data_IF_388832947659
#
_entry.id   IF_388832947659
#
_cell.length_a   1.000
_cell.length_b   1.000
_cell.length_c   1.000
_cell.angle_alpha   90.00
_cell.angle_beta   90.00
_cell.angle_gamma   90.00
#
_symmetry.space_group_name_H-M   'P 1'
#
loop_
_entity.id
_entity.type
_entity.pdbx_description
1 polymer ?
#
# COMPACT_ATOMS: atom_id res chain seq x y z
N UNK A 1 2.54 14.33 -10.54
CA UNK A 1 2.37 13.59 -9.14
C UNK A 1 1.70 13.96 -8.42
N UNK A 2 1.01 13.54 -7.46
CA UNK A 2 0.21 14.30 -6.60
C UNK A 2 0.90 14.44 -5.00
N UNK A 3 1.73 15.60 -4.85
CA UNK A 3 2.56 16.22 -3.54
C UNK A 3 1.41 14.88 -2.09
N UNK A 4 2.13 14.67 -1.27
CA UNK A 4 1.40 14.27 -0.20
C UNK A 4 1.56 15.24 0.78
N UNK A 5 -0.01 15.76 0.77
CA UNK A 5 -0.30 16.67 1.61
C UNK A 5 -0.91 16.54 3.02
N UNK A 6 -0.43 15.80 3.61
CA UNK A 6 -0.67 15.43 5.20
C UNK A 6 0.25 14.68 5.46
N UNK A 7 1.19 15.52 7.03
CA UNK A 7 2.30 14.98 7.47
C UNK A 7 1.99 13.26 8.03
N UNK A 8 3.72 12.65 7.56
CA UNK A 8 3.98 11.22 7.74
C UNK A 8 3.00 10.64 8.32
N UNK A 9 2.94 10.52 9.68
CA UNK A 9 2.23 10.07 10.61
C UNK A 9 1.09 10.56 10.89
N UNK A 10 0.24 11.20 10.49
CA UNK A 10 -1.03 11.94 10.80
C UNK A 10 -1.93 10.76 11.01
N UNK A 11 -2.10 9.89 10.14
CA UNK A 11 -2.74 8.47 9.53
C UNK A 11 -3.15 7.41 10.86
N UNK A 12 -1.67 7.64 11.25
CA UNK A 12 -1.32 6.39 12.24
C UNK A 12 -2.17 6.85 13.31
N UNK A 13 -1.80 7.94 13.84
CA UNK A 13 -2.22 8.65 14.94
C UNK A 13 -3.69 8.24 15.06
N UNK A 14 -4.42 8.96 14.20
CA UNK A 14 -5.71 8.96 13.82
C UNK A 14 -6.36 7.67 13.88
N UNK A 15 -5.36 6.74 13.61
CA UNK A 15 -6.18 4.99 13.81
C UNK A 15 -5.94 4.77 14.48
N UNK A 16 -4.73 4.80 15.45
CA UNK A 16 -4.52 4.61 16.84
C UNK A 16 -3.56 3.40 16.66
N UNK A 17 -3.11 2.96 15.20
CA UNK A 17 -2.61 2.13 14.89
C UNK A 17 -0.92 2.02 14.09
N UNK A 18 -0.29 1.20 14.11
CA UNK A 18 1.15 1.58 13.21
C UNK A 18 0.35 0.57 11.81
N UNK A 19 0.04 1.44 10.45
CA UNK A 19 -0.31 1.19 9.73
C UNK A 19 0.39 0.82 8.72
N UNK A 20 1.94 0.95 8.71
CA UNK A 20 3.14 0.63 8.04
C UNK A 20 3.76 -0.24 8.78
N UNK A 21 3.59 -0.24 10.14
CA UNK A 21 4.55 -1.20 10.92
C UNK A 21 6.04 -0.68 11.10
N UNK A 22 5.97 0.24 11.26
CA UNK A 22 7.59 1.30 11.55
C UNK A 22 7.53 1.33 12.57
N UNK A 23 9.02 0.72 13.21
CA UNK A 23 9.14 1.13 14.47
C UNK A 23 9.33 2.56 15.38
N UNK A 24 9.93 3.28 14.21
CA UNK A 24 9.78 5.10 14.68
C UNK A 24 8.32 5.48 14.24
N UNK A 25 7.21 4.68 14.67
CA UNK A 25 5.98 5.76 14.62
C UNK A 25 5.54 6.48 15.83
N UNK A 26 5.09 7.15 15.62
CA UNK A 26 4.73 8.05 16.93
C UNK A 26 3.25 7.63 17.43
N UNK A 27 2.44 6.40 17.00
CA UNK A 27 1.71 6.00 17.42
C UNK A 27 2.61 5.10 18.75
N UNK A 28 3.50 4.49 19.01
CA UNK A 28 3.78 3.77 19.79
C UNK A 28 4.54 4.32 20.78
N UNK A 29 4.46 5.84 21.25
CA UNK A 29 4.87 6.43 21.79
C UNK A 29 3.68 7.17 22.23
N UNK A 30 2.89 7.30 21.44
CA UNK A 30 1.40 8.44 21.81
C UNK A 30 0.12 8.09 21.27
N UNK A 31 -0.94 7.71 22.46
CA UNK A 31 -1.73 6.66 22.69
C UNK A 31 -2.87 7.46 21.64
N UNK A 32 -3.08 8.78 21.71
CA UNK A 32 -3.74 9.66 21.59
C UNK A 32 -3.48 10.19 19.98
N UNK A 33 -4.98 10.87 19.30
CA UNK A 33 -4.36 11.07 17.47
C UNK A 33 -4.01 12.85 17.74
N UNK A 34 -3.98 13.21 16.18
CA UNK A 34 -2.95 14.21 15.98
C UNK A 34 -4.05 15.46 16.14
N UNK A 35 -3.65 16.70 17.11
CA UNK A 35 -4.08 17.33 16.85
C UNK A 35 -4.58 18.13 18.77
N UNK A 36 -4.87 19.63 18.89
CA UNK A 36 -5.16 19.97 20.16
C UNK A 36 -6.43 18.96 21.06
N UNK A 37 -7.51 18.55 20.42
CA UNK A 37 -8.49 18.49 21.19
C UNK A 37 -8.55 16.51 21.06
N UNK A 38 -7.94 16.06 20.48
CA UNK A 38 -7.68 14.71 20.14
C UNK A 38 -7.52 14.14 21.90
N UNK A 39 -6.87 14.46 22.70
CA UNK A 39 -6.48 13.78 24.17
C UNK A 39 -8.13 13.64 25.08
N UNK A 40 -8.99 14.05 24.56
CA UNK A 40 -10.31 14.27 25.19
C UNK A 40 -10.82 12.77 24.62
N UNK A 41 -11.29 12.20 25.90
CA UNK A 41 -12.00 10.87 25.39
C UNK A 41 -12.85 11.03 24.21
N UNK A 42 -13.12 9.97 23.31
CA UNK A 42 -14.14 9.70 22.36
C UNK A 42 -15.34 9.16 22.76
N UNK A 43 -16.40 9.61 21.88
CA UNK A 43 -17.41 8.67 22.38
C UNK A 43 -17.49 7.53 21.47
N UNK A 44 -18.59 6.46 21.79
CA UNK A 44 -18.66 5.19 20.34
C UNK A 44 -18.83 5.76 19.30
N UNK A 45 -17.92 5.05 18.34
CA UNK A 45 -18.20 5.12 16.97
C UNK A 45 -19.71 4.66 16.27
N UNK A 46 -20.18 5.63 15.19
CA UNK A 46 -21.49 5.20 14.59
C UNK A 46 -21.28 3.96 13.36
N UNK A 47 -21.94 2.91 13.19
CA UNK A 47 -21.65 2.02 12.06
C UNK A 47 -20.80 2.61 10.71
N UNK A 48 -21.50 3.94 10.50
CA UNK A 48 -20.89 4.60 9.21
C UNK A 48 -18.94 5.37 9.54
N UNK A 49 -19.41 5.60 10.81
CA UNK A 49 -17.83 5.95 11.62
C UNK A 49 -16.83 4.63 11.49
N UNK A 50 -17.58 3.90 11.20
CA UNK A 50 -16.58 2.67 11.22
C UNK A 50 -16.01 2.15 10.18
N UNK A 51 -17.08 2.05 9.15
CA UNK A 51 -16.49 2.04 7.93
C UNK A 51 -16.25 3.33 7.16
N UNK A 52 -16.43 4.37 7.28
CA UNK A 52 -15.24 5.36 6.98
C UNK A 52 -13.95 5.23 7.30
N UNK A 53 -13.73 5.07 9.02
CA UNK A 53 -12.42 4.81 9.14
C UNK A 53 -11.54 3.58 8.24
N UNK A 54 -12.03 2.35 8.26
CA UNK A 54 -11.65 1.01 7.93
C UNK A 54 -11.12 1.26 6.32
N UNK A 55 -12.28 2.55 5.29
CA UNK A 55 -11.54 2.91 4.49
C UNK A 55 -10.42 3.48 3.90
N UNK A 56 -10.71 4.75 5.46
CA UNK A 56 -9.10 5.41 4.97
C UNK A 56 -7.91 4.83 5.60
N UNK A 57 -8.58 4.31 6.22
CA UNK A 57 -6.87 3.20 7.18
C UNK A 57 -6.46 2.45 5.77
N UNK A 58 -7.35 1.68 5.09
CA UNK A 58 -6.66 0.97 3.74
C UNK A 58 -6.31 1.74 2.80
N UNK A 59 -7.22 2.67 1.98
CA UNK A 59 -6.57 3.52 1.34
C UNK A 59 -5.49 4.29 1.26
N UNK A 60 -4.91 4.46 3.38
CA UNK A 60 -3.87 5.27 3.72
C UNK A 60 -2.45 4.70 3.45
N UNK A 61 -3.24 3.15 3.86
CA UNK A 61 -1.66 1.87 3.86
C UNK A 61 -1.42 1.87 2.36
N UNK A 62 -1.90 2.04 1.74
CA UNK A 62 -1.64 1.76 -0.27
C UNK A 62 -1.47 3.24 -0.89
N UNK A 63 -0.48 4.30 0.14
CA UNK A 63 0.24 4.96 -0.34
C UNK A 63 -0.84 6.63 -0.28
N UNK A 64 -1.85 6.17 0.52
CA UNK A 64 -3.07 7.62 0.48
C UNK A 64 -3.30 7.87 -0.86
N UNK A 65 -4.14 6.85 -1.76
CA UNK A 65 -4.46 6.59 -2.91
C UNK A 65 -5.77 7.65 -2.63
N UNK A 66 -5.53 8.85 -3.85
CA UNK A 66 -6.91 9.56 -3.75
C UNK A 66 -8.43 8.78 -4.45
N UNK A 67 -9.24 9.58 -3.67
CA UNK A 67 -10.66 9.21 -3.35
C UNK A 67 -11.36 8.51 -4.74
N UNK A 68 -11.36 9.26 -6.02
CA UNK A 68 -11.68 9.27 -7.03
C UNK A 68 -10.32 7.38 -7.20
N UNK A 69 -9.60 7.60 -7.18
CA UNK A 69 -8.84 6.32 -8.24
C UNK A 69 -9.44 4.88 -6.96
N UNK A 70 -9.73 5.10 -6.00
CA UNK A 70 -10.18 4.15 -4.88
C UNK A 70 -11.33 3.76 -5.23
N UNK A 71 -12.46 4.89 -5.34
CA UNK A 71 -13.96 4.47 -5.84
C UNK A 71 -13.51 3.59 -7.50
N UNK A 72 -12.81 3.91 -8.18
CA UNK A 72 -12.79 3.77 -9.32
C UNK A 72 -12.37 2.12 -9.13
N UNK A 73 -11.55 1.67 -8.26
CA UNK A 73 -10.58 0.34 -7.99
C UNK A 73 -11.82 -0.59 -7.41
N UNK A 74 -12.73 0.00 -6.80
CA UNK A 74 -13.90 -0.58 -5.89
C UNK A 74 -15.16 -0.94 -7.19
N UNK A 75 -15.42 0.48 -8.14
CA UNK A 75 -16.19 0.11 -8.65
C UNK A 75 -16.25 -0.99 -9.69
N UNK A 76 -14.55 -1.18 -10.26
CA UNK A 76 -14.31 -2.27 -10.81
C UNK A 76 -14.04 -3.87 -10.23
N UNK A 77 -13.75 -3.93 -9.25
CA UNK A 77 -13.62 -5.10 -7.89
C UNK A 77 -14.99 -5.76 -7.99
N UNK A 78 -16.12 -4.85 -8.13
CA UNK A 78 -17.29 -4.83 -7.57
C UNK A 78 -18.32 -5.42 -8.60
N UNK A 79 -17.41 -5.24 -10.44
CA UNK A 79 -17.85 -6.10 -11.78
C UNK A 79 -17.48 -6.91 -11.70
N UNK A 80 -16.54 -7.58 -11.03
CA UNK A 80 -15.75 -8.82 -11.18
C UNK A 80 -16.32 -9.92 -10.39
N UNK A 81 -16.08 -11.05 -11.07
CA UNK A 81 -16.77 -12.60 -10.76
C UNK A 81 -16.16 -12.93 -9.09
N UNK A 82 -16.85 -13.31 -8.10
CA UNK A 82 -16.09 -13.72 -6.70
C UNK A 82 -16.55 -13.06 -5.64
N UNK A 83 -15.78 -12.89 -4.28
CA UNK A 83 -15.70 -11.74 -3.63
C UNK A 83 -15.60 -10.48 -3.95
N UNK A 84 -15.96 -8.85 -3.76
CA UNK A 84 -15.54 -7.93 -3.89
C UNK A 84 -14.42 -7.56 -2.67
N UNK A 85 -13.96 -7.79 -1.94
CA UNK A 85 -13.21 -7.48 -0.94
C UNK A 85 -11.93 -8.37 -1.04
N UNK A 86 -11.97 -9.49 -1.77
CA UNK A 86 -10.68 -9.93 -2.20
C UNK A 86 -10.24 -9.46 -3.55
N UNK A 87 -11.50 -9.47 -4.59
CA UNK A 87 -11.03 -8.77 -5.87
C UNK A 87 -10.62 -7.17 -5.63
N UNK A 88 -10.98 -6.40 -4.37
CA UNK A 88 -10.22 -5.11 -4.03
C UNK A 88 -8.98 -5.29 -3.93
N UNK A 89 -8.97 -6.13 -3.06
CA UNK A 89 -7.30 -6.08 -2.46
C UNK A 89 -6.24 -6.65 -3.63
N UNK A 90 -6.79 -7.86 -4.61
CA UNK A 90 -6.11 -7.98 -5.57
C UNK A 90 -5.86 -7.02 -6.82
N UNK A 91 -6.61 -6.08 -6.71
CA UNK A 91 -6.74 -4.78 -7.58
C UNK A 91 -5.50 -3.57 -7.27
N UNK A 92 -5.64 -3.72 -5.80
CA UNK A 92 -4.51 -2.51 -5.00
C UNK A 92 -3.48 -3.61 -4.56
N UNK A 93 -3.15 -4.81 -4.47
CA UNK A 93 -1.48 -5.27 -4.88
C UNK A 93 -1.15 -5.07 -6.09
N UNK A 94 -1.59 -5.32 -7.47
CA UNK A 94 -1.25 -5.31 -8.56
C UNK A 94 -0.68 -4.14 -8.85
N UNK A 95 -1.04 -2.99 -8.15
CA UNK A 95 -0.17 -1.53 -8.67
C UNK A 95 1.11 -1.60 -8.34
N UNK A 96 2.23 -1.06 -9.53
CA UNK A 96 3.18 -1.08 -9.29
C UNK A 96 4.00 -0.36 -8.58
N UNK A 97 3.69 0.44 -7.91
CA UNK A 97 4.17 0.76 -6.52
C UNK A 97 4.17 -0.08 -5.14
N UNK A 98 3.09 -0.43 -5.33
CA UNK A 98 3.08 -1.68 -4.21
C UNK A 98 4.15 -2.80 -4.75
N UNK A 99 4.18 -3.62 -5.98
CA UNK A 99 5.02 -4.39 -6.03
C UNK A 99 6.10 -4.18 -5.91
N UNK A 100 7.21 -3.02 -6.83
CA UNK A 100 7.95 -2.41 -6.09
C UNK A 100 8.13 -2.18 -4.71
N UNK A 101 7.36 -1.99 -3.67
CA UNK A 101 7.68 -2.15 -2.18
C UNK A 101 7.40 -3.38 -1.79
N UNK A 102 6.48 -4.43 -1.99
CA UNK A 102 6.53 -5.90 -1.75
C UNK A 102 8.23 -6.71 -2.42
N UNK A 103 8.84 -6.03 -3.28
CA UNK A 103 10.18 -6.71 -3.80
C UNK A 103 11.09 -6.45 -3.24
N UNK A 104 10.99 -5.63 -2.36
CA UNK A 104 11.84 -4.57 -1.57
C UNK A 104 12.72 -3.82 -2.02
N UNK A 105 12.73 -3.34 -3.32
CA UNK A 105 12.98 -1.94 -3.78
C UNK A 105 12.81 -0.99 -3.40
N UNK A 106 11.89 -1.00 -2.68
CA UNK A 106 11.93 0.36 -1.48
C UNK A 106 11.67 0.45 -0.32
N UNK A 107 12.01 1.49 1.29
CA UNK A 107 11.58 0.96 2.16
C UNK A 107 10.19 1.25 2.52
N UNK A 108 9.59 1.88 1.79
CA UNK A 108 8.00 2.93 2.00
C UNK A 108 7.35 2.57 0.49
N UNK A 109 5.87 2.73 0.88
CA UNK A 109 4.99 2.08 -0.13
C UNK A 109 5.26 4.22 -0.54
N UNK A 110 5.43 5.13 -0.64
CA UNK A 110 5.67 6.47 -0.67
C UNK A 110 6.91 6.67 -1.76
N UNK A 111 8.30 5.85 -0.83
CA UNK A 111 9.52 5.90 -1.95
C UNK A 111 9.37 4.73 -3.00
N UNK A 112 8.38 3.75 -2.96
CA UNK A 112 8.53 3.11 -4.13
C UNK A 112 7.20 3.98 -5.67
N UNK A 113 6.65 4.57 -4.66
CA UNK A 113 5.97 5.77 -5.89
C UNK A 113 6.72 6.16 -6.48
N UNK A 114 7.96 7.01 -5.88
CA UNK A 114 8.70 8.34 -5.98
C UNK A 114 10.01 7.96 -6.80
N UNK A 115 10.62 6.19 -6.85
CA UNK A 115 11.02 5.41 -7.38
C UNK A 115 10.50 4.89 -9.01
N UNK A 116 9.35 4.79 -9.03
CA UNK A 116 8.14 4.38 -9.97
C UNK A 116 8.00 5.51 -11.17
N UNK A 117 7.96 6.71 -10.09
CA UNK A 117 7.65 8.49 -11.07
C UNK A 117 8.87 8.80 -11.62
N UNK A 118 9.84 8.55 -10.89
CA UNK A 118 11.27 9.12 -11.23
C UNK A 118 11.84 8.10 -12.56
N UNK A 119 11.05 7.03 -12.78
CA UNK A 119 11.25 5.91 -13.94
C UNK A 119 12.81 4.99 -13.88
N UNK A 120 12.76 4.88 -12.75
CA UNK A 120 13.83 3.90 -12.26
C UNK A 120 13.42 2.47 -12.43
N UNK A 121 12.26 2.03 -12.87
CA UNK A 121 11.82 1.00 -12.62
C UNK A 121 11.33 0.62 -13.98
N UNK A 122 11.36 -0.88 -14.17
CA UNK A 122 11.27 -1.03 -15.69
C UNK A 122 10.20 -2.57 -15.68
N UNK A 123 9.41 -2.43 -16.34
CA UNK A 123 7.97 -3.54 -16.98
C UNK A 123 8.13 -4.49 -18.01
N UNK A 124 8.85 -5.87 -18.12
CA UNK A 124 8.82 -5.79 -19.12
C UNK A 124 10.13 -5.73 -20.10
N UNK A 125 10.98 -5.03 -19.33
CA UNK A 125 12.40 -4.31 -19.98
C UNK A 125 11.66 -2.79 -20.73
N UNK A 126 10.36 -2.85 -20.40
CA UNK A 126 10.27 -1.31 -21.26
C UNK A 126 10.09 -0.06 -19.65
N UNK A 127 10.67 0.83 -19.52
CA UNK A 127 10.55 1.96 -18.47
C UNK A 127 9.19 2.51 -18.21
N UNK A 128 8.70 2.50 -16.84
CA UNK A 128 7.55 2.60 -16.28
C UNK A 128 7.87 3.77 -15.50
N UNK A 129 7.21 5.41 -16.02
CA UNK A 129 6.78 5.93 -14.52
C UNK A 129 5.58 5.99 -13.90
N UNK A 130 4.42 5.43 -13.97
CA UNK A 130 3.31 5.18 -14.42
C UNK A 130 3.14 4.25 -12.52
N UNK A 131 2.77 4.97 -11.51
CA UNK A 131 2.80 4.36 -10.40
C UNK A 131 1.29 3.42 -10.22
N UNK A 132 0.48 3.74 -10.17
CA UNK A 132 -0.71 2.84 -10.28
C UNK A 132 -0.74 2.33 -11.96
N UNK A 133 0.32 1.80 -12.29
CA UNK A 133 -0.19 0.65 -13.55
C UNK A 133 -0.30 -0.76 -12.95
N UNK A 134 -1.27 -1.29 -13.35
CA UNK A 134 -1.33 -2.57 -13.05
C UNK A 134 -0.47 -3.53 -13.52
N UNK A 135 -0.40 -4.89 -12.76
CA UNK A 135 0.75 -5.63 -13.18
C UNK A 135 -0.23 -6.84 -13.22
N UNK A 136 0.35 -7.62 -14.35
CA UNK A 136 -0.17 -8.92 -15.07
C UNK A 136 0.57 -10.12 -14.43
N UNK A 137 0.23 -11.36 -14.81
CA UNK A 137 0.66 -12.36 -13.93
C UNK A 137 1.65 -12.89 -14.54
N UNK A 138 2.59 -12.90 -13.98
CA UNK A 138 3.98 -13.19 -15.15
C UNK A 138 4.63 -11.48 -15.64
N UNK A 139 3.97 -11.06 -15.48
CA UNK A 139 4.94 -9.63 -15.81
C UNK A 139 6.60 -9.63 -14.81
N UNK A 140 7.32 -9.46 -15.52
CA UNK A 140 8.33 -9.40 -14.65
C UNK A 140 8.65 -7.52 -14.40
N UNK A 141 9.48 -7.61 -13.09
CA UNK A 141 9.59 -5.94 -12.82
C UNK A 141 11.36 -5.68 -12.77
N UNK A 142 12.26 -4.82 -13.30
CA UNK A 142 13.01 -4.83 -12.34
C UNK A 142 14.04 -3.56 -12.77
N UNK A 143 14.78 -3.65 -11.81
CA UNK A 143 15.97 -1.65 -11.21
C UNK A 143 16.37 -1.47 -12.57
N UNK A 144 16.19 0.06 -12.57
CA UNK A 144 17.10 0.65 -13.65
C UNK A 144 18.68 0.64 -13.17
N UNK A 145 19.53 0.72 -14.27
CA UNK A 145 20.91 0.49 -13.90
C UNK A 145 21.39 1.39 -12.57
N UNK A 146 21.07 2.96 -12.75
CA UNK A 146 20.86 3.88 -11.82
C UNK A 146 20.32 3.54 -10.29
N UNK A 147 19.26 2.50 -10.16
CA UNK A 147 18.68 2.46 -8.92
C UNK A 147 19.22 1.66 -8.26
N UNK A 148 19.62 0.58 -9.33
CA UNK A 148 20.55 -0.70 -8.14
C UNK A 148 21.64 0.06 -7.17
N UNK A 149 22.30 1.31 -7.86
CA UNK A 149 23.46 1.66 -6.41
C UNK A 149 22.64 2.67 -6.03
N UNK A 150 21.36 2.93 -6.06
CA UNK A 150 20.96 4.07 -4.75
C UNK A 150 20.75 3.24 -3.65
N UNK A 151 21.15 4.26 -2.53
CA UNK A 151 21.89 3.72 -1.32
C UNK A 151 19.90 3.72 -0.32
N UNK A 152 18.69 4.01 -1.09
CA UNK A 152 17.97 3.77 -0.82
C UNK A 152 16.99 2.58 -0.88
N UNK A 153 17.57 2.42 -2.09
CA UNK A 153 17.24 0.87 -2.93
C UNK A 153 18.09 -0.63 -2.14
N UNK A 154 19.40 -0.21 -1.93
CA UNK A 154 20.59 -1.13 -1.21
C UNK A 154 19.89 -1.33 0.75
N UNK A 155 19.45 -0.18 0.94
CA UNK A 155 18.86 0.26 2.27
C UNK A 155 17.72 -0.95 2.74
N UNK A 156 16.62 -0.83 1.33
CA UNK A 156 15.70 -1.11 1.56
C UNK A 156 15.75 -3.16 1.19
N UNK A 157 16.63 -3.61 0.50
CA UNK A 157 16.77 -4.62 0.35
C UNK A 157 17.40 -5.40 1.40
N UNK A 158 18.53 -4.52 2.35
CA UNK A 158 18.97 -4.94 3.78
C UNK A 158 18.13 -4.98 4.84
N UNK A 159 16.75 -4.43 4.80
CA UNK A 159 16.14 -4.39 5.85
C UNK A 159 15.27 -5.97 6.37
N UNK A 160 15.70 -6.06 7.62
CA UNK A 160 15.05 -7.75 8.13
C UNK A 160 13.64 -7.79 8.36
N UNK A 161 13.37 -6.19 8.63
CA UNK A 161 11.84 -6.46 9.36
C UNK A 161 10.62 -6.83 8.06
N UNK A 162 10.93 -7.03 6.99
CA UNK A 162 9.70 -7.36 5.45
C UNK A 162 10.80 -8.75 5.05
N UNK A 163 9.75 -9.76 4.66
CA UNK A 163 9.77 -10.99 3.53
C UNK A 163 9.15 -10.24 2.61
N UNK A 164 9.65 -11.07 1.23
CA UNK A 164 9.04 -10.65 0.28
C UNK A 164 8.20 -11.93 -0.13
N UNK A 165 6.80 -11.63 0.23
CA UNK A 165 5.71 -12.57 0.36
C UNK A 165 6.10 -13.63 -1.58
N UNK A 166 5.26 -14.61 -1.52
CA UNK A 166 4.92 -15.96 -2.18
C UNK A 166 4.61 -15.37 -3.44
N UNK A 167 3.66 -14.52 -3.74
CA UNK A 167 3.51 -13.81 -4.76
C UNK A 167 4.13 -13.11 -5.81
N UNK A 168 5.23 -12.73 -5.07
CA UNK A 168 6.02 -12.44 -5.78
C UNK A 168 7.68 -13.01 -6.07
N UNK A 169 7.71 -13.53 -6.82
CA UNK A 169 9.06 -14.32 -7.16
C UNK A 169 10.05 -13.37 -7.32
N UNK A 170 11.75 -13.68 -6.92
CA UNK A 170 12.76 -12.82 -6.95
C UNK A 170 13.31 -14.01 -8.04
N UNK A 171 14.48 -12.88 -9.03
CA UNK A 171 15.03 -13.22 -9.69
C UNK A 171 16.28 -12.52 -9.40
N UNK A 172 17.34 -12.56 -8.65
CA UNK A 172 18.33 -12.18 -7.84
C UNK A 172 17.78 -10.63 -7.19
N UNK A 173 19.10 -9.72 -7.15
CA UNK A 173 18.35 -8.53 -6.46
C UNK A 173 17.23 -7.43 -6.86
N UNK A 174 17.50 -7.66 -8.02
CA UNK A 174 17.47 -6.22 -9.27
C UNK A 174 16.17 -6.88 -10.17
N UNK A 175 15.24 -7.70 -10.08
CA UNK A 175 14.42 -8.40 -11.02
C UNK A 175 13.59 -8.93 -9.76
N UNK A 176 11.82 -9.16 -10.38
CA UNK A 176 10.62 -9.57 -9.53
C UNK A 176 9.87 -9.87 -10.66
N UNK A 177 9.15 -11.31 -10.52
CA UNK A 177 8.55 -11.65 -11.65
C UNK A 177 6.55 -12.14 -10.39
N UNK A 178 5.46 -10.84 -10.78
CA UNK A 178 4.29 -11.18 -10.05
C UNK A 178 3.92 -12.56 -10.62
N UNK A 179 3.63 -13.39 -9.63
CA UNK A 179 3.46 -15.00 -10.24
C UNK A 179 1.67 -15.51 -10.21
N UNK A 180 0.83 -14.76 -8.80
CA UNK A 180 -0.49 -14.68 -8.91
C UNK A 180 -1.14 -13.72 -8.10
N UNK A 181 -2.57 -13.63 -8.36
CA UNK A 181 -2.99 -12.28 -7.42
C UNK A 181 -2.80 -12.87 -5.86
N UNK A 182 -2.78 -12.10 -5.02
CA UNK A 182 -2.70 -12.62 -3.56
C UNK A 182 -3.80 -12.67 -3.19
N UNK A 183 -4.66 -13.54 -2.03
CA UNK A 183 -5.35 -13.10 -1.15
C UNK A 183 -5.54 -12.17 0.21
N UNK A 184 -6.36 -11.98 0.46
CA UNK A 184 -6.14 -10.98 1.80
C UNK A 184 -5.31 -11.60 2.72
N UNK A 185 -5.64 -12.65 3.01
CA UNK A 185 -4.99 -13.38 3.80
C UNK A 185 -2.97 -13.70 3.75
N UNK A 186 -2.71 -13.45 2.76
CA UNK A 186 -1.25 -13.95 2.24
C UNK A 186 -0.69 -12.42 1.85
N UNK A 187 -1.26 -11.64 2.21
CA UNK A 187 -0.68 -10.07 1.73
C UNK A 187 -0.26 -9.77 3.32
N UNK A 188 0.68 -9.10 3.68
CA UNK A 188 1.52 -9.18 4.86
C UNK A 188 1.32 -7.56 5.28
N UNK A 189 0.07 -7.41 6.12
CA UNK A 189 -0.24 -6.42 6.43
C UNK A 189 0.48 -6.11 7.87
N UNK A 190 0.97 -5.26 8.80
CA UNK A 190 1.07 -4.72 9.95
C UNK A 190 -0.05 -4.64 10.90
N UNK A 191 -1.00 -4.59 10.23
CA UNK A 191 -2.58 -4.34 10.91
C UNK A 191 -3.65 -5.10 10.32
N UNK A 192 -4.82 -5.50 11.33
CA UNK A 192 -6.04 -6.24 10.65
C UNK A 192 -6.38 -5.32 9.79
N UNK A 193 -7.13 -5.76 8.50
CA UNK A 193 -7.68 -4.85 7.49
C UNK A 193 -9.08 -5.54 7.45
N UNK A 194 -10.07 -4.00 6.80
CA UNK A 194 -11.49 -4.88 7.14
C UNK A 194 -11.95 -4.44 5.99
N UNK A 195 -11.33 -5.00 4.62
CA UNK A 195 -12.55 -4.88 3.50
C UNK A 195 -13.46 -4.86 3.55
N UNK A 196 -14.30 -5.97 4.08
CA UNK A 196 -16.18 -5.69 4.02
C UNK A 196 -16.49 -4.64 4.32
N UNK A 197 -15.80 -4.23 5.46
CA UNK A 197 -16.62 -2.53 5.99
C UNK A 197 -16.34 -1.38 4.82
N UNK A 198 -15.20 -1.61 3.91
CA UNK A 198 -15.30 -0.51 2.88
C UNK A 198 -16.28 -1.24 1.50
N UNK A 199 -16.63 -2.48 1.42
CA UNK A 199 -17.40 -2.54 0.32
C UNK A 199 -19.11 -2.41 0.95
N UNK A 200 -18.96 -2.19 2.32
CA UNK A 200 -20.91 -2.16 3.05
C UNK A 200 -20.51 -0.61 2.96
N UNK A 201 -19.63 -0.02 2.91
CA UNK A 201 -19.45 1.68 2.90
C UNK A 201 -19.68 2.45 1.39
N UNK A 202 -18.88 1.10 0.47
CA UNK A 202 -19.41 2.08 -1.19
C UNK A 202 -20.87 1.22 -1.58
N UNK A 203 -21.74 0.44 -0.86
CA UNK A 203 -22.50 -0.39 -1.77
C UNK A 203 -23.82 0.23 -1.10
N UNK A 204 -23.76 1.59 -0.23
CA UNK A 204 -25.05 2.55 0.20
C UNK A 204 -25.80 3.44 -0.95
#
# INVERSE_FOLDING_TARGET
MSKRKSAKHKLDRRMGENIWGRPNSPVNKRSYGPGQHDQRRKGKMSDYGLQLRAKQKLKGYYGDVTEKQFKRTYAEAARMKGDTSQNLIGLLERRLDMVVYRAKFAPTIFAARQIVSHGHIYVNGVKCNIASRRIDIGDVISLGSKAKEMALVIEAQGLPERDIPDYVATDGNDKVQFTRVPKLDEVPYPVTMEPNLVVEFYSR
#
